data_IF_194924129457
#
_entry.id   IF_194924129457
#
_cell.length_a   1.000
_cell.length_b   1.000
_cell.length_c   1.000
_cell.angle_alpha   90.00
_cell.angle_beta   90.00
_cell.angle_gamma   90.00
#
_symmetry.space_group_name_H-M   'P 1'
#
loop_
_entity.id
_entity.type
_entity.pdbx_description
1 polymer ?
#
# COMPACT_ATOMS: atom_id res chain seq x y z
N UNK A 1 17.17 0.87 3.97
CA UNK A 1 16.98 0.30 2.88
C UNK A 1 17.57 -0.16 1.72
N UNK A 2 18.80 -0.69 1.51
CA UNK A 2 19.64 -0.90 0.21
C UNK A 2 19.40 -1.84 -0.18
N UNK A 3 18.32 -1.82 -1.94
CA UNK A 3 17.62 -3.08 -2.70
C UNK A 3 19.41 -3.45 -3.51
N UNK A 4 19.50 -5.08 -3.42
CA UNK A 4 20.74 -5.74 -3.46
C UNK A 4 20.01 -6.04 -5.18
N UNK A 5 18.48 -6.31 -5.57
CA UNK A 5 18.41 -6.68 -6.85
C UNK A 5 17.26 -5.69 -7.29
N UNK A 6 17.22 -5.60 -8.30
CA UNK A 6 15.56 -4.67 -9.04
C UNK A 6 14.64 -4.78 -8.58
N UNK A 7 14.26 -6.25 -8.66
CA UNK A 7 13.00 -6.74 -8.74
C UNK A 7 13.04 -6.81 -7.29
N UNK A 8 13.54 -6.42 -6.27
CA UNK A 8 12.89 -6.59 -4.99
C UNK A 8 12.85 -5.37 -4.61
N UNK A 9 12.20 -3.84 -5.58
CA UNK A 9 10.98 -3.07 -5.18
C UNK A 9 10.07 -2.68 -6.26
N UNK A 10 9.00 -3.08 -5.64
CA UNK A 10 7.72 -3.41 -6.57
C UNK A 10 6.54 -2.45 -6.07
N UNK A 11 6.42 -1.66 -7.21
CA UNK A 11 5.28 -0.22 -6.72
C UNK A 11 4.74 -0.18 -8.03
N UNK A 12 3.38 0.49 -8.21
CA UNK A 12 2.93 0.95 -9.04
C UNK A 12 2.99 2.71 -9.37
N UNK A 13 4.06 2.71 -9.79
CA UNK A 13 4.31 3.96 -10.35
C UNK A 13 3.84 4.77 -11.72
N UNK A 14 3.77 4.45 -12.73
CA UNK A 14 3.06 4.70 -14.24
C UNK A 14 1.91 5.26 -13.70
N UNK A 15 0.60 3.94 -13.26
CA UNK A 15 -0.85 4.70 -13.01
C UNK A 15 -0.45 5.54 -11.67
N UNK A 16 -0.15 5.20 -10.70
CA UNK A 16 -0.09 5.19 -9.65
C UNK A 16 -1.37 4.90 -8.69
N UNK A 17 -1.52 3.63 -8.66
CA UNK A 17 -3.07 2.49 -8.65
C UNK A 17 -2.87 2.54 -6.64
N UNK A 18 -3.80 3.19 -5.97
CA UNK A 18 -4.11 3.16 -5.12
C UNK A 18 -4.37 1.61 -4.54
N UNK A 19 -4.32 0.75 -3.55
CA UNK A 19 -4.70 -0.18 -3.15
C UNK A 19 -4.04 -1.79 -3.95
N UNK A 20 -2.59 -1.05 -4.94
CA UNK A 20 -1.93 -2.06 -5.15
C UNK A 20 -1.23 -3.05 -4.44
N UNK A 21 -0.83 -2.13 -3.35
CA UNK A 21 0.44 -3.00 -2.48
C UNK A 21 0.14 -4.43 -2.05
N UNK A 22 -1.31 -4.66 -1.56
CA UNK A 22 -1.79 -5.72 -1.02
C UNK A 22 -1.87 -7.06 -1.72
N UNK A 23 -2.21 -7.18 -2.75
CA UNK A 23 -2.22 -7.99 -4.28
C UNK A 23 -1.00 -8.37 -4.42
N UNK A 24 -0.30 -7.11 -4.85
CA UNK A 24 1.04 -7.53 -5.38
C UNK A 24 2.07 -8.26 -4.41
N UNK A 25 1.35 -7.91 -2.93
CA UNK A 25 2.67 -8.62 -2.41
C UNK A 25 2.19 -10.14 -2.62
N UNK A 26 0.64 -10.42 -2.54
CA UNK A 26 0.38 -11.36 -2.11
C UNK A 26 1.07 -12.39 -3.49
N UNK A 27 1.20 -11.67 -4.43
CA UNK A 27 1.75 -12.53 -6.13
C UNK A 27 3.35 -12.57 -5.60
N UNK A 28 3.85 -11.84 -5.18
CA UNK A 28 5.30 -11.85 -4.75
C UNK A 28 5.63 -13.11 -3.95
N UNK A 29 5.26 -12.85 -2.62
CA UNK A 29 4.98 -13.92 -2.11
C UNK A 29 5.05 -15.40 -2.53
N UNK A 30 4.09 -15.38 -3.22
CA UNK A 30 3.73 -16.64 -4.20
C UNK A 30 4.91 -16.93 -4.93
N UNK A 31 5.31 -16.32 -5.76
CA UNK A 31 6.83 -16.08 -6.64
C UNK A 31 7.60 -16.41 -5.85
N UNK A 32 8.11 -15.67 -4.46
CA UNK A 32 9.29 -16.23 -4.01
C UNK A 32 8.69 -16.63 -2.57
N UNK A 33 8.40 -17.90 -1.75
CA UNK A 33 8.24 -18.75 -1.00
C UNK A 33 9.26 -18.49 0.01
N UNK A 34 10.59 -18.32 0.24
CA UNK A 34 11.64 -18.59 0.83
C UNK A 34 11.94 -16.88 1.15
N UNK A 35 11.47 -15.73 0.17
CA UNK A 35 11.77 -14.81 0.76
C UNK A 35 11.08 -13.78 1.50
N UNK A 36 11.28 -13.01 2.54
CA UNK A 36 10.17 -11.97 3.72
C UNK A 36 9.81 -11.11 2.74
N UNK A 37 8.56 -10.92 2.06
CA UNK A 37 7.57 -9.80 1.28
C UNK A 37 7.59 -9.16 2.59
N UNK A 38 7.34 -7.56 2.47
CA UNK A 38 7.34 -6.06 3.63
C UNK A 38 6.29 -5.32 1.95
N UNK A 39 5.06 -5.41 2.17
CA UNK A 39 4.44 -4.51 2.49
C UNK A 39 4.00 -3.43 3.08
N UNK A 40 4.58 -2.28 2.96
CA UNK A 40 4.31 -1.01 3.39
C UNK A 40 2.95 -0.44 2.58
N UNK A 41 2.25 -0.41 3.39
CA UNK A 41 0.63 0.88 2.46
C UNK A 41 0.50 2.22 3.44
N UNK A 42 0.13 2.87 2.91
CA UNK A 42 -1.03 3.63 3.43
C UNK A 42 -2.51 3.09 3.98
N UNK A 43 -3.33 3.80 4.76
CA UNK A 43 -4.53 3.86 5.41
C UNK A 43 -5.59 3.60 4.33
N UNK A 44 -5.84 4.57 3.55
CA UNK A 44 -6.56 4.65 2.42
C UNK A 44 -6.14 3.83 1.17
N UNK A 45 -4.99 3.48 1.03
CA UNK A 45 -4.82 2.38 0.11
C UNK A 45 -4.97 1.13 0.20
N UNK A 46 -5.07 0.84 1.16
CA UNK A 46 -4.87 -0.22 2.10
C UNK A 46 -6.33 -1.24 2.03
N UNK A 47 -7.37 0.32 2.69
CA UNK A 47 -8.83 -0.05 2.31
C UNK A 47 -9.18 -0.63 0.99
N UNK A 48 -8.64 0.11 0.09
CA UNK A 48 -9.52 -0.77 -1.45
C UNK A 48 -9.17 -1.69 -1.70
N UNK A 49 -7.99 -2.66 -1.11
CA UNK A 49 -7.97 -3.99 -1.31
C UNK A 49 -8.21 -5.01 0.16
N UNK A 50 -8.77 -4.52 0.88
CA UNK A 50 -8.65 -4.80 2.22
C UNK A 50 -8.37 -6.43 2.40
N UNK A 51 -9.87 -6.82 1.12
CA UNK A 51 -10.55 -8.21 0.90
C UNK A 51 -9.36 -9.60 0.24
N UNK A 52 -8.41 -8.71 0.04
CA UNK A 52 -6.90 -9.48 0.26
C UNK A 52 -6.47 -10.15 1.09
N UNK A 53 -6.87 -9.92 2.26
CA UNK A 53 -6.36 -10.74 3.59
C UNK A 53 -7.09 -12.05 3.75
N UNK A 54 -8.37 -11.88 2.88
CA UNK A 54 -8.68 -13.10 2.93
C UNK A 54 -7.59 -14.16 2.24
N UNK A 55 -7.37 -14.08 1.00
CA UNK A 55 -6.63 -14.54 0.36
C UNK A 55 -4.97 -14.60 0.83
N UNK A 56 -4.48 -14.06 2.07
CA UNK A 56 -3.43 -14.17 2.92
C UNK A 56 -3.44 -15.05 3.58
N UNK A 57 -4.73 -15.36 4.53
CA UNK A 57 -5.43 -16.44 5.54
C UNK A 57 -5.38 -17.12 4.82
N UNK A 58 -6.34 -18.07 3.88
CA UNK A 58 -6.56 -19.01 3.08
C UNK A 58 -5.55 -19.88 2.85
N UNK A 59 -4.48 -18.87 2.23
CA UNK A 59 -3.50 -19.65 1.80
C UNK A 59 -2.33 -19.50 3.00
N UNK A 60 -2.28 -19.24 3.96
CA UNK A 60 -1.53 -18.77 4.77
C UNK A 60 0.21 -18.30 4.63
N UNK A 61 -0.65 -17.01 3.94
CA UNK A 61 1.31 -16.85 3.65
C UNK A 61 1.85 -15.79 4.41
N UNK A 62 3.00 -15.97 4.58
CA UNK A 62 3.85 -15.69 5.46
C UNK A 62 4.16 -14.11 5.42
N UNK A 63 3.28 -13.44 5.13
CA UNK A 63 3.26 -11.61 4.62
C UNK A 63 3.39 -10.94 5.54
N UNK A 64 4.35 -9.49 5.86
CA UNK A 64 4.48 -8.69 6.32
C UNK A 64 4.17 -7.33 6.20
N UNK A 65 2.70 -6.81 6.55
CA UNK A 65 2.16 -5.42 6.74
C UNK A 65 2.34 -4.23 7.13
N UNK A 66 3.00 -3.59 6.78
CA UNK A 66 3.56 -2.08 7.74
C UNK A 66 2.55 -1.22 7.24
N UNK A 67 1.45 -0.91 7.96
CA UNK A 67 0.53 0.02 7.95
C UNK A 67 0.98 1.48 8.44
N UNK A 68 1.09 2.19 7.57
CA UNK A 68 1.04 3.94 7.85
C UNK A 68 -0.36 4.53 8.02
N UNK A 69 -1.32 4.41 9.08
CA UNK A 69 -2.36 5.06 9.57
C UNK A 69 -1.90 6.49 10.17
N UNK A 70 -2.35 7.38 9.19
CA UNK A 70 -2.81 8.87 9.43
C UNK A 70 -4.14 9.67 9.34
N UNK A 71 -4.83 8.42 8.80
CA UNK A 71 -6.35 8.47 9.14
C UNK A 71 -7.31 10.00 7.66
N UNK A 72 -5.85 9.65 7.06
CA UNK A 72 -6.13 10.91 5.90
C UNK A 72 -5.71 10.17 4.45
N UNK A 73 -6.22 11.18 3.32
CA UNK A 73 -5.53 10.66 2.39
C UNK A 73 -4.01 11.77 1.74
N UNK A 74 -3.24 11.55 3.03
CA UNK A 74 -2.25 12.33 2.83
C UNK A 74 -1.23 12.82 2.11
N UNK A 75 -0.97 11.90 1.08
CA UNK A 75 -0.67 12.89 -0.32
C UNK A 75 -1.43 14.40 -1.08
N UNK A 76 -3.15 14.23 -1.22
CA UNK A 76 -4.05 14.93 -1.52
C UNK A 76 -4.09 16.21 -0.36
N UNK A 77 -3.67 15.65 0.62
CA UNK A 77 -4.30 16.62 2.01
C UNK A 77 -2.95 17.55 1.76
N UNK A 78 -1.67 17.13 1.52
CA UNK A 78 -0.14 17.82 1.28
C UNK A 78 -0.33 18.75 0.14
N UNK A 79 -1.26 17.99 -1.07
CA UNK A 79 -1.30 19.47 -1.99
C UNK A 79 -2.07 20.38 -2.00
N UNK A 80 -3.30 19.95 -1.04
CA UNK A 80 -4.55 20.95 -0.67
C UNK A 80 -3.80 21.94 0.31
N UNK A 81 -3.15 21.62 0.92
CA UNK A 81 -2.30 22.71 2.28
C UNK A 81 -1.75 24.03 1.36
N UNK A 82 -0.78 23.05 0.47
CA UNK A 82 0.08 23.96 -0.18
C UNK A 82 -0.15 24.87 -1.39
N UNK A 83 -1.32 24.20 -2.13
CA UNK A 83 -1.97 25.13 -2.98
C UNK A 83 -3.19 25.21 -3.16
N UNK A 84 -3.93 25.24 -2.30
CA UNK A 84 -4.81 25.44 -1.89
C UNK A 84 -5.60 25.99 -0.65
N UNK A 85 -5.06 26.55 -0.33
CA UNK A 85 -5.00 27.91 0.95
C UNK A 85 -6.02 26.66 2.05
N UNK A 86 -5.97 25.57 2.46
CA UNK A 86 -5.64 24.46 3.18
C UNK A 86 -7.44 24.41 3.15
N UNK A 87 -7.70 24.17 1.62
CA UNK A 87 -9.40 24.04 1.53
C UNK A 87 -9.36 22.58 1.50
N UNK A 88 -9.40 21.45 3.00
CA UNK A 88 -9.95 20.19 2.27
C UNK A 88 -10.99 19.83 1.68
N UNK A 89 -10.95 19.14 0.34
CA UNK A 89 -12.30 18.41 -0.14
C UNK A 89 -12.16 17.30 -0.07
N UNK A 90 -13.32 16.27 0.65
CA UNK A 90 -12.86 14.75 0.86
C UNK A 90 -12.30 14.10 0.60
N UNK A 91 -11.78 14.67 1.85
CA UNK A 91 -10.55 13.59 2.52
C UNK A 91 -10.52 13.17 3.67
N UNK A 92 -11.60 13.19 4.50
CA UNK A 92 -12.30 12.23 5.18
C UNK A 92 -13.37 11.36 5.03
N UNK A 93 -13.01 10.11 5.50
CA UNK A 93 -13.81 8.52 5.21
C UNK A 93 -14.63 9.35 7.09
N UNK A 94 -16.09 9.60 6.88
CA UNK A 94 -16.94 9.74 7.74
C UNK A 94 -17.59 8.78 7.65
#
# INVERSE_FOLDING_TARGET
>A
MTYTRPENFITSSGLGTMGFGLPAAVGAQVARPNDTVICISGDGSFMMNVQELGTVKRKQLPLKIVLLDNQRLGMVRQWQQLFFQERYKRNHSD
#
